data_IF_659465486867
#
_entry.id   IF_659465486867
#
_cell.length_a   1.000
_cell.length_b   1.000
_cell.length_c   1.000
_cell.angle_alpha   90.00
_cell.angle_beta   90.00
_cell.angle_gamma   90.00
#
_symmetry.space_group_name_H-M   'P 1'
#
loop_
_entity.id
_entity.type
_entity.pdbx_description
1 polymer ?
#
# COMPACT_ATOMS: atom_id res chain seq x y z
N UNK A 1 38.02 -53.39 -35.75
CA UNK A 1 38.77 -52.14 -35.37
C UNK A 1 39.40 -51.36 -36.82
N UNK A 2 39.65 -51.99 -37.39
CA UNK A 2 40.74 -51.15 -38.59
C UNK A 2 39.41 -50.07 -39.20
N UNK A 3 38.02 -50.09 -39.72
CA UNK A 3 37.07 -49.58 -39.61
C UNK A 3 36.82 -47.81 -38.84
N UNK A 4 36.83 -48.14 -37.54
CA UNK A 4 37.13 -46.63 -36.69
C UNK A 4 38.18 -46.06 -37.24
N UNK A 5 39.39 -46.76 -37.05
CA UNK A 5 40.54 -46.02 -36.90
C UNK A 5 40.90 -45.15 -38.39
N UNK A 6 40.47 -45.64 -39.52
CA UNK A 6 40.55 -45.47 -41.06
C UNK A 6 39.42 -44.23 -41.31
N UNK A 7 37.87 -44.07 -40.47
CA UNK A 7 36.97 -42.99 -40.28
C UNK A 7 37.39 -41.90 -39.38
N UNK A 8 38.32 -42.24 -38.29
CA UNK A 8 38.63 -41.19 -37.35
C UNK A 8 39.26 -40.45 -37.83
N UNK A 9 40.47 -40.97 -38.57
CA UNK A 9 42.17 -40.38 -39.41
C UNK A 9 41.57 -39.22 -40.92
N UNK A 10 40.39 -39.37 -41.36
CA UNK A 10 40.19 -39.19 -42.76
C UNK A 10 39.19 -38.05 -42.75
N UNK A 11 37.42 -38.26 -41.81
CA UNK A 11 36.70 -37.62 -41.61
C UNK A 11 36.75 -36.27 -41.20
N UNK A 12 37.87 -36.43 -39.83
CA UNK A 12 38.26 -34.96 -39.33
C UNK A 12 39.58 -34.67 -39.41
N UNK A 13 39.55 -33.43 -39.47
CA UNK A 13 40.78 -32.53 -39.98
C UNK A 13 41.10 -32.16 -38.61
N UNK A 14 40.35 -31.79 -37.86
CA UNK A 14 40.91 -31.58 -36.15
C UNK A 14 39.99 -31.95 -35.03
N UNK A 15 40.40 -32.95 -34.55
CA UNK A 15 39.34 -34.09 -33.39
C UNK A 15 39.09 -33.07 -32.06
N UNK A 16 40.16 -32.36 -31.59
CA UNK A 16 40.15 -31.70 -30.89
C UNK A 16 39.02 -30.30 -30.74
N UNK A 17 39.22 -29.44 -31.70
CA UNK A 17 38.42 -28.54 -32.37
C UNK A 17 37.25 -29.07 -31.87
N UNK A 18 36.97 -30.15 -33.00
CA UNK A 18 35.68 -30.63 -33.25
C UNK A 18 34.69 -31.03 -31.98
N UNK A 19 35.64 -31.40 -30.80
CA UNK A 19 35.09 -31.86 -29.92
C UNK A 19 34.75 -30.90 -28.67
N UNK A 20 35.11 -29.83 -28.43
CA UNK A 20 35.38 -28.30 -27.79
C UNK A 20 34.36 -27.91 -28.50
N UNK A 21 33.55 -27.64 -29.66
CA UNK A 21 33.07 -27.11 -30.40
C UNK A 21 31.24 -27.59 -29.73
N UNK A 22 31.77 -29.26 -29.82
CA UNK A 22 30.02 -29.64 -29.64
C UNK A 22 30.24 -29.46 -27.67
N UNK A 23 31.36 -29.77 -27.12
CA UNK A 23 30.93 -29.52 -25.46
C UNK A 23 30.65 -28.11 -25.26
N UNK A 24 30.98 -27.02 -25.65
CA UNK A 24 30.70 -25.64 -26.26
C UNK A 24 28.74 -25.52 -26.11
N UNK A 25 28.47 -26.18 -27.28
CA UNK A 25 27.44 -26.05 -27.57
C UNK A 25 25.85 -26.91 -26.65
N UNK A 26 26.63 -27.86 -25.88
CA UNK A 26 25.64 -28.65 -25.15
C UNK A 26 25.95 -27.76 -23.94
N UNK A 27 26.94 -27.28 -23.08
CA UNK A 27 26.67 -26.51 -22.44
C UNK A 27 25.81 -24.88 -22.12
N UNK A 28 26.38 -24.74 -23.83
CA UNK A 28 25.60 -23.55 -23.83
C UNK A 28 24.60 -23.74 -23.61
N UNK A 29 23.62 -25.02 -24.61
CA UNK A 29 22.15 -25.13 -24.18
C UNK A 29 21.27 -25.60 -22.77
N UNK A 30 22.39 -25.98 -22.22
CA UNK A 30 21.66 -26.76 -20.84
C UNK A 30 22.13 -25.77 -19.79
N UNK A 31 23.18 -24.94 -19.30
CA UNK A 31 23.53 -24.29 -18.01
C UNK A 31 22.48 -22.99 -17.81
N UNK A 32 22.42 -22.27 -19.21
CA UNK A 32 21.25 -21.47 -18.86
C UNK A 32 19.74 -22.37 -18.00
N UNK A 33 19.47 -22.86 -18.22
CA UNK A 33 18.24 -23.79 -17.76
C UNK A 33 18.02 -23.82 -16.49
N UNK A 34 18.98 -24.42 -15.75
CA UNK A 34 19.64 -24.38 -14.06
C UNK A 34 19.66 -22.79 -13.29
N UNK A 35 19.16 -22.53 -12.04
CA UNK A 35 19.47 -21.82 -11.49
C UNK A 35 20.98 -21.91 -11.14
N UNK A 36 21.85 -20.49 -10.64
CA UNK A 36 23.29 -20.55 -10.79
C UNK A 36 23.68 -21.06 -9.70
N UNK A 37 22.98 -21.33 -8.71
CA UNK A 37 23.29 -22.27 -7.09
C UNK A 37 23.25 -23.68 -7.54
N UNK A 38 22.02 -24.08 -8.25
CA UNK A 38 22.26 -25.43 -9.18
C UNK A 38 23.08 -25.79 -9.89
N UNK A 39 23.74 -24.40 -10.71
CA UNK A 39 24.61 -25.57 -11.96
C UNK A 39 26.03 -25.54 -11.05
N UNK A 40 26.18 -25.05 -10.16
CA UNK A 40 27.59 -25.26 -8.99
C UNK A 40 27.07 -26.43 -8.35
N UNK A 41 26.14 -27.01 -7.66
CA UNK A 41 25.85 -27.83 -6.90
C UNK A 41 25.76 -29.49 -8.11
N UNK A 42 25.22 -29.51 -8.94
CA UNK A 42 24.67 -30.60 -10.27
C UNK A 42 25.66 -30.59 -11.11
N UNK A 43 27.63 -30.09 -10.97
CA UNK A 43 28.49 -30.36 -11.68
C UNK A 43 28.50 -31.61 -12.64
N UNK A 44 28.34 -32.92 -11.41
CA UNK A 44 28.13 -34.08 -11.75
C UNK A 44 27.17 -34.77 -12.66
N UNK A 45 25.89 -34.11 -12.91
CA UNK A 45 25.06 -34.35 -13.60
C UNK A 45 25.11 -33.84 -14.83
N UNK A 46 25.83 -32.48 -14.78
CA UNK A 46 25.75 -31.75 -16.29
C UNK A 46 27.33 -32.59 -16.88
N UNK A 47 28.17 -33.04 -16.12
CA UNK A 47 29.44 -33.66 -16.63
C UNK A 47 28.55 -35.03 -17.11
N UNK A 48 27.84 -35.68 -16.97
CA UNK A 48 26.80 -37.11 -17.25
C UNK A 48 25.86 -36.46 -18.52
N UNK A 49 25.47 -35.22 -18.97
CA UNK A 49 24.34 -35.48 -19.54
C UNK A 49 25.21 -34.56 -20.68
N UNK A 50 26.55 -33.90 -20.79
CA UNK A 50 27.75 -34.01 -21.39
C UNK A 50 28.14 -35.02 -22.44
N UNK A 51 28.57 -36.33 -21.07
CA UNK A 51 29.16 -37.20 -21.82
C UNK A 51 28.10 -37.98 -23.03
N UNK A 52 26.44 -38.16 -22.47
CA UNK A 52 25.51 -38.77 -23.32
C UNK A 52 25.36 -38.01 -24.58
N UNK A 53 25.41 -37.17 -24.57
CA UNK A 53 25.26 -35.75 -25.64
C UNK A 53 26.67 -36.14 -26.84
N UNK A 54 27.97 -36.04 -25.41
CA UNK A 54 29.36 -36.25 -26.62
C UNK A 54 29.69 -37.27 -27.64
N UNK A 55 29.09 -38.28 -26.70
CA UNK A 55 29.33 -39.71 -27.34
C UNK A 55 28.45 -40.07 -28.05
N UNK A 56 27.54 -40.29 -28.34
CA UNK A 56 26.50 -40.09 -29.49
C UNK A 56 26.77 -39.84 -30.18
N UNK A 57 27.52 -38.20 -30.76
CA UNK A 57 27.86 -37.40 -31.45
C UNK A 57 29.32 -38.14 -31.96
N UNK A 58 30.38 -38.09 -31.39
CA UNK A 58 31.36 -39.01 -31.41
C UNK A 58 31.62 -40.61 -31.79
N UNK A 59 30.41 -40.90 -31.64
CA UNK A 59 30.69 -42.78 -32.05
C UNK A 59 30.78 -42.36 -33.50
N UNK A 60 29.78 -41.48 -34.27
CA UNK A 60 29.86 -41.88 -35.67
C UNK A 60 30.89 -41.48 -36.32
N UNK A 61 32.18 -40.67 -35.42
CA UNK A 61 33.85 -40.61 -35.98
C UNK A 61 34.58 -41.10 -35.01
N UNK A 62 34.06 -42.03 -34.96
CA UNK A 62 35.50 -43.36 -34.64
C UNK A 62 35.51 -43.05 -32.99
N UNK A 63 35.35 -41.85 -32.32
CA UNK A 63 35.62 -41.49 -31.25
C UNK A 63 34.80 -42.28 -29.70
N UNK A 64 35.46 -43.04 -29.11
CA UNK A 64 34.95 -43.37 -27.94
C UNK A 64 35.21 -42.52 -26.62
N UNK A 65 33.95 -41.92 -25.96
CA UNK A 65 34.42 -40.73 -24.64
C UNK A 65 34.56 -41.62 -23.10
N UNK A 66 35.94 -41.66 -22.51
CA UNK A 66 35.47 -42.30 -21.19
C UNK A 66 35.50 -42.42 -20.18
N UNK A 67 35.63 -40.56 -19.91
CA UNK A 67 34.44 -40.11 -19.26
C UNK A 67 35.08 -38.73 -18.97
N UNK A 68 34.00 -37.78 -18.69
CA UNK A 68 34.44 -35.87 -18.28
C UNK A 68 34.47 -35.81 -17.26
N UNK A 69 35.23 -34.87 -16.93
CA UNK A 69 35.08 -33.84 -15.37
C UNK A 69 35.21 -32.40 -16.18
N UNK A 70 34.07 -31.99 -15.17
CA UNK A 70 34.25 -30.56 -14.98
C UNK A 70 34.96 -30.07 -14.12
N UNK A 71 36.03 -29.19 -14.40
CA UNK A 71 36.79 -28.52 -13.47
C UNK A 71 36.36 -27.13 -12.77
N UNK A 72 35.69 -25.94 -13.73
CA UNK A 72 35.25 -25.30 -13.64
C UNK A 72 34.05 -25.02 -14.75
N UNK A 73 33.14 -23.71 -13.74
CA UNK A 73 32.24 -23.29 -15.16
C UNK A 73 32.30 -21.85 -15.05
N UNK A 74 32.96 -21.14 -15.86
CA UNK A 74 32.70 -19.96 -16.04
C UNK A 74 31.58 -19.52 -17.16
N UNK A 75 30.91 -19.16 -17.02
CA UNK A 75 29.92 -18.73 -18.43
C UNK A 75 30.52 -17.34 -18.89
N UNK A 76 30.32 -17.07 -20.27
CA UNK A 76 30.31 -15.94 -20.79
C UNK A 76 29.96 -14.87 -20.15
N UNK A 77 30.91 -13.72 -20.41
CA UNK A 77 30.24 -12.34 -19.20
C UNK A 77 29.02 -11.76 -19.82
N UNK A 78 28.53 -11.83 -21.17
CA UNK A 78 27.20 -11.55 -21.86
C UNK A 78 26.13 -12.59 -20.85
N UNK A 79 26.39 -13.78 -20.73
CA UNK A 79 25.72 -14.86 -20.29
C UNK A 79 25.15 -14.24 -18.95
N UNK A 80 26.42 -14.50 -18.16
CA UNK A 80 26.35 -13.96 -16.57
C UNK A 80 25.67 -12.49 -17.01
N UNK A 81 25.81 -11.75 -17.23
CA UNK A 81 24.71 -10.28 -17.10
C UNK A 81 23.47 -10.81 -17.52
N UNK A 82 23.30 -11.12 -18.33
CA UNK A 82 21.63 -11.98 -18.97
C UNK A 82 21.01 -12.85 -17.34
N UNK A 83 21.85 -13.60 -17.26
CA UNK A 83 21.20 -14.25 -16.00
C UNK A 83 21.32 -13.39 -14.80
N UNK A 84 21.84 -12.39 -14.58
CA UNK A 84 21.70 -11.60 -13.42
C UNK A 84 20.69 -10.64 -13.63
N UNK A 85 20.32 -10.06 -14.92
CA UNK A 85 19.46 -9.48 -15.22
C UNK A 85 17.77 -10.29 -15.23
N UNK A 86 18.00 -11.80 -15.25
CA UNK A 86 16.76 -12.14 -15.28
C UNK A 86 16.63 -12.56 -13.73
N UNK A 87 17.42 -12.85 -13.16
CA UNK A 87 17.22 -13.42 -11.92
C UNK A 87 16.75 -11.96 -10.90
N UNK A 88 17.26 -10.92 -10.96
CA UNK A 88 17.27 -9.71 -10.71
C UNK A 88 15.68 -9.31 -10.90
N UNK A 89 15.27 -9.25 -11.90
CA UNK A 89 13.53 -9.05 -12.25
C UNK A 89 12.64 -10.10 -11.96
N UNK A 90 13.09 -11.83 -11.83
CA UNK A 90 12.32 -12.37 -10.89
C UNK A 90 12.07 -12.31 -9.47
N UNK A 91 13.44 -11.72 -8.74
CA UNK A 91 12.89 -11.28 -7.67
C UNK A 91 12.19 -10.09 -7.17
N UNK A 92 12.60 -8.70 -8.19
CA UNK A 92 11.76 -7.61 -8.35
C UNK A 92 10.42 -8.14 -8.02
N UNK A 93 9.84 -8.72 -9.47
CA UNK A 93 8.68 -8.87 -9.88
C UNK A 93 7.90 -9.56 -8.30
N UNK A 94 8.64 -11.04 -7.42
CA UNK A 94 8.58 -11.23 -6.56
C UNK A 94 7.75 -10.29 -5.54
N UNK A 95 9.33 -9.47 -5.47
CA UNK A 95 8.80 -8.47 -3.91
C UNK A 95 7.81 -7.32 -3.86
N UNK A 96 7.53 -6.74 -5.33
CA UNK A 96 6.87 -6.19 -5.37
C UNK A 96 5.70 -6.40 -5.80
N UNK A 97 4.95 -7.82 -5.99
CA UNK A 97 3.64 -8.53 -5.62
C UNK A 97 3.44 -8.90 -4.30
N UNK A 98 4.36 -8.83 -3.46
CA UNK A 98 4.02 -9.29 -2.03
C UNK A 98 4.01 -7.53 -1.45
N UNK A 99 5.08 -6.79 -2.26
CA UNK A 99 4.90 -5.42 -1.01
C UNK A 99 3.15 -4.43 -1.75
N UNK A 100 2.85 -5.52 -3.33
CA UNK A 100 1.68 -4.90 -3.41
C UNK A 100 0.30 -5.42 -2.68
N UNK A 101 0.62 -6.55 -2.40
CA UNK A 101 -0.36 -7.13 -1.27
C UNK A 101 -0.53 -6.88 -0.47
N UNK A 102 0.58 -6.56 0.45
CA UNK A 102 0.88 -5.67 1.77
C UNK A 102 -0.02 -4.31 2.03
N UNK A 103 0.54 -3.80 0.73
CA UNK A 103 -0.33 -2.41 0.08
C UNK A 103 -2.21 -2.48 0.43
N UNK A 104 -2.40 -3.53 -0.08
CA UNK A 104 -3.93 -3.78 -0.36
C UNK A 104 -4.51 -3.95 0.84
N UNK A 105 -3.32 -4.76 1.52
CA UNK A 105 -3.96 -5.23 3.34
C UNK A 105 -4.22 -3.96 4.07
N UNK A 106 -3.12 -3.18 3.81
CA UNK A 106 -2.71 -2.00 4.85
C UNK A 106 -4.14 -1.49 4.52
N UNK A 107 -4.24 -0.88 3.18
CA UNK A 107 -5.44 0.06 3.22
C UNK A 107 -6.63 -0.34 3.31
N UNK A 108 -7.29 -1.89 2.67
CA UNK A 108 -8.73 -2.28 3.45
C UNK A 108 -8.77 -1.86 5.12
N UNK A 109 -7.52 -3.10 5.98
CA UNK A 109 -7.71 -2.25 7.30
C UNK A 109 -7.80 -0.87 7.75
N UNK A 110 -7.25 -0.08 7.62
CA UNK A 110 -7.47 1.14 7.48
C UNK A 110 -8.77 1.68 7.13
N UNK A 111 -9.67 1.61 5.97
CA UNK A 111 -10.43 1.88 5.02
C UNK A 111 -11.92 0.91 6.62
N UNK A 112 -11.73 -0.68 6.95
CA UNK A 112 -12.09 -1.08 7.56
C UNK A 112 -12.54 0.04 8.91
N UNK A 113 -11.26 0.15 9.76
CA UNK A 113 -11.24 0.73 11.02
C UNK A 113 -11.53 2.38 10.71
N UNK A 114 -11.82 2.74 9.42
CA UNK A 114 -11.99 4.34 9.84
C UNK A 114 -13.84 3.98 9.32
N UNK A 115 -14.17 2.99 8.77
CA UNK A 115 -15.73 2.56 8.88
C UNK A 115 -16.00 2.36 10.35
N UNK A 116 -15.13 1.31 11.31
CA UNK A 116 -15.67 1.05 12.40
C UNK A 116 -15.97 2.18 13.51
N UNK A 117 -14.64 3.18 13.74
CA UNK A 117 -14.69 4.32 13.87
C UNK A 117 -15.98 5.29 13.80
N UNK A 118 -16.38 5.73 12.33
CA UNK A 118 -17.51 6.41 12.17
C UNK A 118 -18.77 5.92 12.86
N UNK A 119 -18.91 4.53 12.89
CA UNK A 119 -20.27 3.91 13.59
C UNK A 119 -20.29 4.04 14.45
N UNK A 120 -19.01 4.04 15.30
CA UNK A 120 -18.58 3.54 17.28
C UNK A 120 -19.10 5.12 17.43
N UNK A 121 -18.89 6.29 16.69
CA UNK A 121 -18.65 7.84 16.75
C UNK A 121 -20.43 7.92 17.06
N UNK A 122 -20.75 7.49 15.77
CA UNK A 122 -22.45 7.68 15.68
C UNK A 122 -23.47 6.89 16.61
N UNK A 123 -22.74 6.29 17.01
CA UNK A 123 -23.60 5.18 19.16
C UNK A 123 -23.48 6.26 19.47
N UNK A 124 -21.88 6.46 19.79
CA UNK A 124 -21.83 7.44 21.43
C UNK A 124 -22.78 8.70 20.87
N UNK A 125 -22.93 9.56 19.91
CA UNK A 125 -23.69 10.73 20.06
C UNK A 125 -25.07 10.07 19.98
N UNK A 126 -25.95 8.92 19.53
CA UNK A 126 -26.78 8.65 19.71
C UNK A 126 -27.02 8.07 21.33
N UNK A 127 -26.51 7.68 21.80
CA UNK A 127 -26.18 7.28 23.21
C UNK A 127 -26.13 8.63 24.29
N UNK A 128 -25.35 9.28 23.64
CA UNK A 128 -25.14 11.01 24.21
C UNK A 128 -26.30 11.61 24.04
N UNK A 129 -27.47 11.32 23.36
CA UNK A 129 -28.77 12.24 22.85
C UNK A 129 -29.65 11.13 23.37
N UNK A 130 -29.62 10.44 23.66
CA UNK A 130 -30.39 9.69 24.53
C UNK A 130 -30.34 9.54 26.23
N UNK A 131 -28.53 9.94 26.61
CA UNK A 131 -29.15 10.31 28.53
C UNK A 131 -29.45 11.71 28.42
N UNK A 132 -28.80 12.40 27.30
CA UNK A 132 -29.57 14.01 28.07
C UNK A 132 -31.14 14.08 28.06
N UNK A 133 -31.46 13.16 27.02
CA UNK A 133 -33.02 13.57 27.12
C UNK A 133 -33.84 12.46 28.50
N UNK A 134 -33.33 12.16 28.66
CA UNK A 134 -33.46 10.89 30.17
C UNK A 134 -33.26 11.36 30.94
N UNK A 135 -32.22 12.82 30.80
CA UNK A 135 -31.80 13.09 32.33
C UNK A 135 -32.85 14.47 32.24
N UNK A 136 -33.09 15.27 30.93
CA UNK A 136 -34.02 16.53 31.06
C UNK A 136 -34.87 15.80 31.87
N UNK A 137 -35.79 14.71 31.48
CA UNK A 137 -36.97 13.98 31.61
C UNK A 137 -37.08 13.79 32.87
N UNK A 138 -35.95 13.26 33.56
CA UNK A 138 -35.70 12.97 35.10
C UNK A 138 -35.77 14.58 35.91
N UNK A 139 -35.03 15.82 35.28
CA UNK A 139 -34.88 17.28 35.63
C UNK A 139 -36.90 18.02 35.75
N UNK A 140 -37.56 17.72 34.65
CA UNK A 140 -38.70 17.62 34.37
C UNK A 140 -39.52 17.16 35.62
N UNK A 141 -39.57 16.21 35.77
CA UNK A 141 -40.39 15.32 37.03
C UNK A 141 -39.83 15.58 38.37
N UNK A 142 -38.78 16.29 38.43
CA UNK A 142 -38.08 16.30 39.85
C UNK A 142 -38.44 17.92 40.43
N UNK A 143 -38.31 18.78 38.98
CA UNK A 143 -38.83 20.31 39.74
C UNK A 143 -40.35 20.21 39.93
N UNK A 144 -41.42 19.35 39.10
CA UNK A 144 -42.61 19.69 39.36
C UNK A 144 -43.51 19.19 40.28
N UNK A 145 -42.69 18.32 40.79
CA UNK A 145 -43.18 17.63 41.83
C UNK A 145 -42.65 18.50 43.45
N UNK A 146 -41.90 19.12 43.07
CA UNK A 146 -41.14 20.14 44.17
C UNK A 146 -41.63 21.35 44.46
N UNK A 147 -41.97 21.95 43.46
CA UNK A 147 -42.96 23.20 43.50
C UNK A 147 -43.92 23.35 42.92
N UNK A 148 -45.23 23.99 43.74
CA UNK A 148 -46.50 24.08 43.50
C UNK A 148 -46.69 24.89 42.46
N UNK A 149 -46.97 24.56 41.08
CA UNK A 149 -48.10 25.83 40.40
C UNK A 149 -47.41 25.48 38.80
N UNK A 150 -46.41 25.05 38.33
CA UNK A 150 -45.36 24.79 37.23
C UNK A 150 -46.01 24.04 36.83
N UNK A 151 -46.10 24.61 35.40
CA UNK A 151 -46.09 23.73 34.52
C UNK A 151 -44.83 23.07 33.57
N UNK A 152 -45.38 22.01 32.70
CA UNK A 152 -43.92 21.55 31.80
C UNK A 152 -43.29 22.42 31.02
N UNK A 153 -44.39 23.14 30.14
CA UNK A 153 -43.88 24.05 29.74
C UNK A 153 -43.49 25.44 30.60
N UNK A 154 -43.21 25.48 31.19
CA UNK A 154 -42.40 26.82 32.11
C UNK A 154 -41.19 26.11 32.81
N UNK A 155 -41.25 24.92 33.28
CA UNK A 155 -39.49 24.24 32.95
C UNK A 155 -39.23 24.36 31.64
N UNK A 156 -39.49 23.40 30.88
CA UNK A 156 -39.12 23.64 29.30
C UNK A 156 -38.51 25.00 28.73
N UNK A 157 -39.25 26.13 29.36
CA UNK A 157 -38.70 27.27 28.39
C UNK A 157 -37.47 27.60 29.56
N UNK A 158 -37.72 27.34 30.47
CA UNK A 158 -36.07 27.24 31.55
C UNK A 158 -35.11 26.60 30.78
N UNK A 159 -35.27 25.91 30.70
CA UNK A 159 -33.88 24.53 30.35
C UNK A 159 -33.48 25.35 28.78
N UNK A 160 -34.82 25.45 27.85
CA UNK A 160 -33.95 26.12 26.86
C UNK A 160 -33.34 27.54 26.58
N UNK A 161 -33.71 28.54 28.03
CA UNK A 161 -33.23 29.17 28.18
C UNK A 161 -31.64 28.92 28.36
N UNK A 162 -31.67 28.59 29.37
CA UNK A 162 -30.36 27.70 29.82
C UNK A 162 -29.46 26.86 28.90
N UNK A 163 -29.67 26.28 28.19
CA UNK A 163 -29.42 26.15 27.09
C UNK A 163 -28.76 26.73 25.99
N UNK A 164 -29.24 27.68 25.63
CA UNK A 164 -29.04 29.06 24.89
C UNK A 164 -27.83 29.60 25.83
N UNK A 165 -27.75 30.30 27.12
CA UNK A 165 -26.35 30.60 27.37
C UNK A 165 -24.93 29.67 27.99
N UNK A 166 -25.63 28.26 27.72
CA UNK A 166 -24.47 27.43 27.94
C UNK A 166 -24.22 27.62 26.41
N UNK A 167 -24.92 27.18 25.39
CA UNK A 167 -24.37 26.96 23.81
C UNK A 167 -23.49 28.58 23.56
N UNK A 168 -24.03 29.92 23.77
CA UNK A 168 -23.16 30.88 23.78
C UNK A 168 -21.97 30.89 25.22
N UNK A 169 -21.54 30.69 26.08
CA UNK A 169 -20.72 30.32 26.62
C UNK A 169 -19.57 29.40 26.22
N UNK A 170 -20.24 27.86 25.57
CA UNK A 170 -19.10 27.08 24.74
C UNK A 170 -18.92 28.05 23.72
N UNK A 171 -19.45 28.47 22.55
CA UNK A 171 -18.98 29.63 21.43
C UNK A 171 -17.75 30.53 21.91
N UNK A 172 -17.94 31.55 22.87
CA UNK A 172 -17.59 32.19 23.44
C UNK A 172 -15.98 31.16 24.54
N UNK A 173 -16.06 30.65 24.61
CA UNK A 173 -14.68 29.50 24.74
C UNK A 173 -13.74 28.89 24.17
N UNK A 174 -14.40 28.99 22.85
CA UNK A 174 -13.74 28.43 21.78
C UNK A 174 -12.97 29.92 21.19
N UNK A 175 -11.60 29.68 22.10
CA UNK A 175 -10.33 30.66 22.16
C UNK A 175 -9.89 30.82 20.82
N UNK A 176 -10.65 31.03 19.64
CA UNK A 176 -10.69 31.17 18.07
C UNK A 176 -11.58 31.78 16.95
N UNK A 177 -12.61 31.93 18.03
CA UNK A 177 -14.09 32.61 17.72
C UNK A 177 -14.33 34.06 17.27
N UNK A 178 -13.31 34.92 16.19
CA UNK A 178 -14.09 36.06 15.83
C UNK A 178 -15.91 35.80 15.64
N UNK A 179 -16.79 35.46 16.53
CA UNK A 179 -18.03 35.09 16.12
C UNK A 179 -18.68 36.78 16.30
N UNK A 180 -19.26 37.03 15.50
CA UNK A 180 -19.68 39.15 15.03
C UNK A 180 -21.24 38.34 15.42
N UNK A 181 -21.93 38.47 16.13
CA UNK A 181 -23.50 37.67 17.23
C UNK A 181 -23.89 38.81 15.93
N UNK A 182 -24.98 38.41 15.49
CA UNK A 182 -25.92 38.38 14.82
C UNK A 182 -27.34 38.07 15.31
N UNK A 183 -27.96 39.53 15.44
CA UNK A 183 -29.27 38.86 16.11
C UNK A 183 -30.31 38.41 15.52
N UNK A 184 -31.05 36.96 15.57
CA UNK A 184 -31.86 36.86 15.12
C UNK A 184 -33.47 36.63 15.19
N UNK A 185 -33.60 38.13 15.46
CA UNK A 185 -35.08 38.77 15.65
C UNK A 185 -35.48 39.25 14.64
N UNK A 186 -37.01 39.27 14.14
CA UNK A 186 -37.50 40.05 13.21
C UNK A 186 -37.58 41.37 12.51
N UNK A 187 -36.57 41.84 14.07
CA UNK A 187 -36.19 43.35 13.68
C UNK A 187 -34.47 43.31 13.68
N UNK A 188 -33.65 42.25 13.46
CA UNK A 188 -32.25 42.57 13.61
C UNK A 188 -31.65 42.77 12.70
N UNK A 189 -32.20 42.48 11.24
CA UNK A 189 -31.87 43.07 10.12
C UNK A 189 -31.92 44.34 9.70
N UNK A 190 -32.96 45.52 10.45
CA UNK A 190 -33.10 46.92 10.49
C UNK A 190 -32.07 47.46 11.95
N UNK A 191 -31.76 46.87 12.45
CA UNK A 191 -31.00 47.39 13.22
C UNK A 191 -29.33 47.09 13.15
N UNK A 192 -29.31 46.07 12.33
CA UNK A 192 -28.04 45.86 11.68
C UNK A 192 -27.86 47.31 10.51
N UNK A 193 -28.83 47.47 9.50
CA UNK A 193 -29.00 48.31 8.64
C UNK A 193 -28.94 49.77 9.41
N UNK A 194 -29.09 50.08 10.27
CA UNK A 194 -29.11 51.22 11.10
C UNK A 194 -27.59 51.55 11.79
N UNK A 195 -26.94 50.36 12.43
CA UNK A 195 -25.72 50.49 12.63
C UNK A 195 -24.50 50.72 12.09
N UNK A 196 -24.96 49.65 10.67
CA UNK A 196 -23.78 50.14 9.47
C UNK A 196 -23.86 51.32 8.91
N UNK A 197 -25.32 52.45 8.90
CA UNK A 197 -25.63 53.54 8.19
C UNK A 197 -25.08 55.12 8.83
N UNK A 198 -25.11 54.73 10.11
CA UNK A 198 -24.91 55.17 11.08
C UNK A 198 -23.33 55.36 11.68
N UNK A 199 -22.84 54.05 11.41
CA UNK A 199 -21.03 54.30 11.47
C UNK A 199 -20.71 54.59 9.94
N UNK A 200 -21.38 54.72 8.94
CA UNK A 200 -20.99 54.89 7.48
C UNK A 200 -20.89 56.80 7.79
N UNK A 201 -21.65 57.30 8.07
CA UNK A 201 -22.58 58.70 8.57
C UNK A 201 -21.24 59.42 9.54
N UNK A 202 -20.93 58.48 10.51
CA UNK A 202 -19.98 58.97 10.80
C UNK A 202 -18.55 58.96 10.56
N UNK A 203 -18.05 58.31 9.93
CA UNK A 203 -16.61 57.86 9.59
C UNK A 203 -16.87 58.93 8.26
N UNK A 204 -17.98 59.71 7.35
CA UNK A 204 -17.64 60.45 6.40
C UNK A 204 -17.45 62.19 7.40
N UNK A 205 -18.27 61.78 8.40
CA UNK A 205 -18.00 63.34 9.10
C UNK A 205 -16.80 63.51 9.65
N UNK A 206 -16.11 62.35 9.59
CA UNK A 206 -14.16 62.39 9.98
C UNK A 206 -13.41 62.82 8.83
N UNK A 207 -13.89 62.66 7.83
CA UNK A 207 -12.66 63.01 7.01
C UNK A 207 -12.81 64.22 5.75
N UNK A 208 -13.37 65.45 6.34
CA UNK A 208 -13.70 66.74 6.26
C UNK A 208 -12.87 67.75 7.46
N UNK A 209 -11.82 67.48 8.27
CA UNK A 209 -10.89 67.98 9.02
C UNK A 209 -9.31 68.07 8.67
#
# INVERSE_FOLDING_TARGET
MEDKASDAYYKLSNPKTQIQSYVFDVIRAYVPKLELDDAFEQKNEIARAVEDELEKAMLAYGYEIVQTLIVDIEPDDKVKRAMNEINAAARMRVAANEKAEAEKIVQIKRAEGEAEAKYLSGLGIARQRQAIVDGLRDSVLGFSGNVPGTSAKDVMDLVLLTQYFDTMKEIGSTSKSSAVFLPHGPGAVADIASQIRDGCLQASSHHTN
#
